data_IF_743461782633
#
_entry.id   IF_743461782633
#
_cell.length_a   1.000
_cell.length_b   1.000
_cell.length_c   1.000
_cell.angle_alpha   90.00
_cell.angle_beta   90.00
_cell.angle_gamma   90.00
#
_symmetry.space_group_name_H-M   'P 1'
#
loop_
_entity.id
_entity.type
_entity.pdbx_description
1 polymer ?
#
# COMPACT_ATOMS: atom_id res chain seq x y z
N UNK A 1 46.52 -28.86 31.67
CA UNK A 1 45.96 -29.56 30.71
C UNK A 1 46.98 -29.23 29.23
N UNK A 2 47.65 -30.08 28.04
CA UNK A 2 48.05 -30.19 27.10
C UNK A 2 46.79 -30.25 26.16
N UNK A 3 47.60 -29.22 24.89
CA UNK A 3 46.47 -28.90 23.73
C UNK A 3 45.77 -29.99 22.81
N UNK A 4 46.10 -31.03 22.88
CA UNK A 4 45.49 -32.06 22.74
C UNK A 4 44.08 -32.47 23.26
N UNK A 5 44.66 -32.75 24.61
CA UNK A 5 43.32 -32.89 25.70
C UNK A 5 42.67 -31.35 25.57
N UNK A 6 42.88 -30.37 25.90
CA UNK A 6 41.66 -29.10 25.59
C UNK A 6 41.28 -29.33 24.34
N UNK A 7 42.17 -29.90 22.98
CA UNK A 7 41.29 -29.82 21.70
C UNK A 7 39.79 -30.64 21.99
N UNK A 8 40.28 -32.34 22.23
CA UNK A 8 39.18 -33.06 22.67
C UNK A 8 38.11 -32.81 23.46
N UNK A 9 38.50 -31.90 24.41
CA UNK A 9 37.01 -31.40 25.41
C UNK A 9 36.80 -30.25 25.31
N UNK A 10 36.98 -29.64 24.43
CA UNK A 10 36.41 -28.63 24.00
C UNK A 10 35.90 -28.43 22.59
N UNK A 11 35.81 -29.31 21.73
CA UNK A 11 35.83 -29.26 20.51
C UNK A 11 36.20 -28.56 19.22
N UNK A 12 37.35 -28.07 19.93
CA UNK A 12 37.96 -27.00 19.17
C UNK A 12 39.61 -27.65 18.84
N UNK A 13 39.69 -27.59 17.49
CA UNK A 13 41.32 -27.85 16.70
C UNK A 13 42.30 -27.43 17.66
N UNK A 14 43.42 -28.33 17.52
CA UNK A 14 44.88 -27.77 17.78
C UNK A 14 45.33 -26.69 17.11
N UNK A 15 45.17 -26.87 15.64
CA UNK A 15 45.55 -25.31 14.80
C UNK A 15 44.48 -24.46 15.13
N UNK A 16 43.31 -24.14 15.39
CA UNK A 16 42.66 -23.41 16.01
C UNK A 16 43.22 -22.44 17.43
N UNK A 17 43.57 -23.65 18.30
CA UNK A 17 43.80 -23.52 19.71
C UNK A 17 45.33 -22.37 19.57
N UNK A 18 45.96 -22.47 18.44
CA UNK A 18 47.44 -21.95 17.82
C UNK A 18 47.05 -20.90 17.94
N UNK A 19 45.93 -20.60 16.80
CA UNK A 19 45.34 -19.23 16.16
C UNK A 19 44.92 -18.23 17.35
N UNK A 20 43.85 -18.60 18.13
CA UNK A 20 44.32 -17.99 19.31
C UNK A 20 44.77 -17.73 20.62
N UNK A 21 46.11 -18.30 20.83
CA UNK A 21 46.70 -18.12 21.23
C UNK A 21 47.60 -16.50 20.29
N UNK A 22 48.05 -16.73 19.31
CA UNK A 22 48.73 -16.04 18.27
C UNK A 22 48.04 -15.01 18.05
N UNK A 23 46.95 -14.26 18.52
CA UNK A 23 45.81 -13.53 18.81
C UNK A 23 45.87 -13.35 20.14
N UNK A 24 46.30 -13.50 21.10
CA UNK A 24 46.45 -13.30 22.48
C UNK A 24 44.78 -13.41 22.74
N UNK A 25 44.05 -14.11 22.59
CA UNK A 25 42.27 -14.40 22.84
C UNK A 25 42.76 -15.31 24.43
N UNK A 26 43.48 -16.29 24.01
CA UNK A 26 43.76 -17.51 25.36
C UNK A 26 45.39 -17.68 25.16
N UNK A 27 46.10 -17.38 26.24
CA UNK A 27 47.45 -17.55 26.76
C UNK A 27 48.10 -18.63 27.23
N UNK A 28 48.48 -19.81 26.94
CA UNK A 28 48.24 -20.87 27.73
C UNK A 28 49.20 -20.25 28.81
N UNK A 29 49.05 -21.35 29.90
CA UNK A 29 49.48 -20.64 31.94
C UNK A 29 50.97 -21.22 31.72
N UNK A 30 51.46 -21.89 30.61
CA UNK A 30 52.56 -22.79 30.97
C UNK A 30 53.51 -23.37 29.38
N UNK A 31 54.77 -24.07 29.91
CA UNK A 31 54.85 -24.73 29.05
C UNK A 31 55.74 -25.80 29.48
N UNK A 32 55.51 -27.22 29.22
CA UNK A 32 56.02 -28.37 29.71
C UNK A 32 57.73 -28.58 29.55
N UNK A 33 58.28 -29.46 29.84
CA UNK A 33 60.17 -29.37 29.91
C UNK A 33 59.96 -29.94 28.06
N UNK A 34 59.21 -30.47 27.84
CA UNK A 34 59.44 -30.94 26.23
C UNK A 34 58.74 -29.53 25.23
N UNK A 35 58.53 -28.38 25.67
CA UNK A 35 57.78 -27.48 24.90
C UNK A 35 56.30 -27.41 24.35
N UNK A 36 55.59 -28.37 24.75
CA UNK A 36 54.30 -28.27 24.77
C UNK A 36 53.42 -27.11 25.71
N UNK A 37 52.60 -26.61 24.99
CA UNK A 37 51.85 -25.76 25.81
C UNK A 37 50.64 -26.65 26.74
N UNK A 38 50.85 -26.27 28.01
CA UNK A 38 50.17 -26.33 28.88
C UNK A 38 48.75 -24.99 29.17
N UNK A 39 47.30 -25.51 29.23
CA UNK A 39 45.94 -24.69 29.70
C UNK A 39 45.89 -24.87 30.73
N UNK A 40 45.31 -23.91 31.66
CA UNK A 40 44.86 -24.13 33.11
C UNK A 40 43.60 -24.37 33.17
N UNK A 41 42.91 -24.40 34.16
CA UNK A 41 40.92 -24.40 33.98
C UNK A 41 40.71 -23.09 33.84
N UNK A 42 41.34 -22.17 34.06
CA UNK A 42 40.42 -20.52 33.33
C UNK A 42 41.29 -20.62 32.03
N UNK A 43 42.15 -20.89 30.97
CA UNK A 43 42.23 -20.99 30.29
C UNK A 43 40.96 -22.06 29.16
N UNK A 44 40.98 -22.93 29.99
CA UNK A 44 39.78 -23.95 29.23
C UNK A 44 38.25 -22.95 29.49
N UNK A 45 38.17 -22.75 30.53
CA UNK A 45 36.67 -21.20 30.82
C UNK A 45 36.82 -19.98 29.22
N UNK A 46 37.95 -19.92 29.42
CA UNK A 46 38.28 -18.50 28.49
C UNK A 46 37.46 -19.18 27.06
N UNK A 47 38.18 -20.10 26.32
CA UNK A 47 38.05 -21.06 25.40
C UNK A 47 36.69 -21.50 24.77
N UNK A 48 35.62 -21.92 25.90
CA UNK A 48 34.53 -21.82 26.14
C UNK A 48 33.46 -20.75 25.96
N UNK A 49 33.73 -19.97 26.80
CA UNK A 49 33.66 -18.40 26.41
C UNK A 49 33.97 -18.10 24.90
N UNK A 50 34.91 -18.15 24.38
CA UNK A 50 34.97 -17.63 23.15
C UNK A 50 33.88 -18.53 22.23
N UNK A 51 34.31 -19.73 22.43
CA UNK A 51 32.93 -21.04 21.31
C UNK A 51 31.96 -20.39 21.13
N UNK A 52 31.42 -19.96 22.91
CA UNK A 52 29.98 -19.52 22.75
C UNK A 52 29.57 -18.19 21.87
N UNK A 53 30.47 -17.40 22.51
CA UNK A 53 30.31 -16.45 21.23
C UNK A 53 30.55 -15.88 20.05
N UNK A 54 31.13 -17.05 19.09
CA UNK A 54 31.45 -16.90 17.93
C UNK A 54 30.39 -18.02 17.34
N UNK A 55 29.56 -18.64 18.11
CA UNK A 55 28.63 -19.58 17.68
C UNK A 55 27.07 -18.91 17.76
N UNK A 56 27.48 -17.45 18.50
CA UNK A 56 26.46 -15.82 18.50
C UNK A 56 26.74 -15.37 16.67
N UNK A 57 27.70 -15.46 16.40
CA UNK A 57 28.39 -14.98 15.08
C UNK A 57 29.73 -13.87 14.97
N UNK A 58 29.57 -13.65 16.54
CA UNK A 58 30.86 -12.60 16.73
C UNK A 58 32.30 -13.18 15.68
N UNK A 59 33.10 -12.19 15.35
CA UNK A 59 34.54 -12.27 14.55
C UNK A 59 35.20 -12.78 15.54
N UNK A 60 36.49 -12.75 15.49
CA UNK A 60 37.56 -13.01 16.72
C UNK A 60 37.85 -11.90 17.49
N UNK A 61 37.85 -10.35 16.38
CA UNK A 61 37.86 -9.25 16.80
C UNK A 61 36.88 -8.74 17.99
N UNK A 62 35.84 -9.41 17.74
CA UNK A 62 34.63 -8.63 18.40
C UNK A 62 34.51 -9.57 20.19
N UNK A 63 34.72 -10.74 19.89
CA UNK A 63 34.98 -11.49 20.81
C UNK A 63 36.20 -11.27 21.78
N UNK A 64 37.00 -10.75 21.37
CA UNK A 64 37.96 -9.95 22.18
C UNK A 64 37.76 -8.70 22.95
N UNK A 65 36.90 -8.32 22.60
CA UNK A 65 36.53 -7.41 22.51
C UNK A 65 35.32 -6.81 24.08
N UNK A 66 34.96 -8.38 23.75
CA UNK A 66 33.42 -8.42 24.58
C UNK A 66 34.05 -9.48 26.16
N UNK A 67 35.24 -9.61 25.96
CA UNK A 67 35.85 -10.43 26.78
C UNK A 67 37.25 -9.99 27.79
N UNK A 68 37.61 -8.79 27.07
CA UNK A 68 38.50 -8.01 27.59
C UNK A 68 38.30 -6.52 28.03
N UNK A 69 37.48 -6.01 27.23
CA UNK A 69 36.91 -4.69 27.71
C UNK A 69 35.33 -4.79 29.12
N UNK A 70 36.11 -4.14 30.15
CA UNK A 70 35.37 -4.05 31.61
C UNK A 70 34.10 -3.00 31.03
N UNK A 71 34.15 -2.19 30.00
CA UNK A 71 33.25 -1.35 30.22
C UNK A 71 31.91 -2.11 29.08
N UNK A 72 32.32 -2.78 28.47
CA UNK A 72 30.59 -3.77 27.75
C UNK A 72 30.06 -4.43 28.50
N UNK A 73 28.61 -4.62 28.08
CA UNK A 73 27.71 -4.91 28.68
C UNK A 73 27.33 -6.40 27.97
N UNK A 74 27.10 -7.31 28.24
CA UNK A 74 26.18 -8.28 27.67
C UNK A 74 25.10 -8.17 26.85
N UNK A 75 24.43 -7.77 27.53
CA UNK A 75 23.18 -7.29 27.15
C UNK A 75 22.98 -6.33 26.13
N UNK A 76 24.00 -5.13 25.67
CA UNK A 76 24.18 -4.18 24.15
C UNK A 76 24.66 -5.31 23.34
N UNK A 77 25.59 -6.04 23.89
CA UNK A 77 26.23 -6.79 22.76
C UNK A 77 24.89 -7.62 21.74
N UNK A 78 24.05 -8.14 22.70
CA UNK A 78 22.95 -8.67 22.30
C UNK A 78 21.89 -8.45 21.70
N UNK A 79 21.48 -7.06 22.07
CA UNK A 79 20.76 -5.91 21.42
C UNK A 79 21.34 -5.51 20.05
N UNK A 80 22.40 -5.30 19.98
CA UNK A 80 23.31 -5.22 18.85
C UNK A 80 23.03 -6.27 17.61
N UNK A 81 23.35 -7.72 18.43
CA UNK A 81 23.37 -8.79 17.21
C UNK A 81 21.91 -8.91 17.44
N UNK A 82 20.59 -8.55 17.53
CA UNK A 82 19.25 -8.77 17.50
C UNK A 82 19.56 -7.89 16.11
N UNK A 83 19.60 -6.25 16.03
CA UNK A 83 19.22 -5.77 15.85
C UNK A 83 20.09 -5.97 14.04
N UNK A 84 21.50 -6.07 14.38
CA UNK A 84 21.91 -6.49 12.70
C UNK A 84 21.72 -7.93 12.42
N UNK A 85 20.75 -8.70 12.82
CA UNK A 85 20.47 -9.46 12.41
C UNK A 85 18.72 -9.20 11.63
N UNK A 86 18.05 -8.22 12.25
CA UNK A 86 16.78 -7.97 11.88
C UNK A 86 17.34 -6.98 10.45
N UNK A 87 18.51 -6.31 10.43
CA UNK A 87 18.94 -5.40 9.17
C UNK A 87 18.98 -6.48 8.32
N UNK A 88 19.95 -7.74 8.39
CA UNK A 88 20.32 -8.38 7.14
C UNK A 88 18.91 -9.34 7.18
N UNK A 89 18.16 -10.06 7.72
CA UNK A 89 16.57 -10.43 7.46
C UNK A 89 16.15 -9.59 6.38
N UNK A 90 15.56 -8.30 6.88
CA UNK A 90 15.23 -7.10 6.13
C UNK A 90 15.75 -7.03 4.56
N UNK A 91 17.18 -7.22 4.47
CA UNK A 91 17.70 -7.19 3.67
C UNK A 91 17.34 -8.12 2.53
N UNK A 92 17.64 -9.75 3.10
CA UNK A 92 17.42 -10.70 2.34
C UNK A 92 16.10 -10.61 1.65
N UNK A 93 15.26 -10.52 3.04
CA UNK A 93 13.31 -10.48 2.52
C UNK A 93 13.55 -9.58 0.97
N UNK A 94 13.80 -8.02 0.75
CA UNK A 94 14.13 -7.15 0.31
C UNK A 94 14.50 -8.03 -1.17
N UNK A 95 15.59 -8.21 -0.59
CA UNK A 95 16.49 -9.13 -2.25
C UNK A 95 15.54 -10.46 -3.03
N UNK A 96 14.89 -11.15 -1.96
CA UNK A 96 13.94 -12.24 -2.20
C UNK A 96 12.72 -11.70 -3.02
N UNK A 97 12.02 -10.73 -2.24
CA UNK A 97 10.92 -10.33 -3.35
C UNK A 97 11.29 -9.65 -4.75
N UNK A 98 12.22 -8.85 -4.46
CA UNK A 98 12.88 -8.55 -5.91
C UNK A 98 13.10 -9.47 -6.68
N UNK A 99 13.63 -10.82 -6.45
CA UNK A 99 14.05 -11.76 -7.39
C UNK A 99 12.67 -12.15 -7.61
N UNK A 100 12.02 -12.53 -7.07
CA UNK A 100 10.09 -13.17 -7.12
C UNK A 100 9.83 -12.39 -8.37
N UNK A 101 9.64 -11.28 -7.94
CA UNK A 101 9.13 -9.97 -9.06
C UNK A 101 9.94 -10.63 -10.81
N UNK A 102 11.16 -10.65 -10.75
CA UNK A 102 11.53 -10.76 -11.74
C UNK A 102 11.11 -12.23 -12.06
N UNK A 103 11.35 -13.28 -11.67
CA UNK A 103 10.74 -14.31 -11.75
C UNK A 103 9.55 -14.20 -12.50
N UNK A 104 8.31 -13.91 -11.97
CA UNK A 104 6.75 -13.49 -12.03
C UNK A 104 6.59 -12.81 -13.38
N UNK A 105 7.83 -11.69 -14.12
CA UNK A 105 8.26 -11.76 -15.43
C UNK A 105 8.15 -12.38 -16.28
N UNK A 106 8.65 -13.75 -15.90
CA UNK A 106 8.81 -14.65 -17.36
C UNK A 106 10.14 -14.20 -17.99
N UNK A 107 10.84 -13.68 -17.66
CA UNK A 107 11.83 -13.33 -19.08
C UNK A 107 12.61 -14.39 -19.47
N UNK A 108 12.47 -14.27 -21.07
CA UNK A 108 12.97 -14.89 -22.05
C UNK A 108 14.69 -15.21 -22.20
N UNK A 109 15.00 -14.42 -21.81
CA UNK A 109 16.49 -13.71 -21.98
C UNK A 109 17.22 -12.86 -20.95
N UNK A 110 18.52 -12.69 -20.93
CA UNK A 110 19.02 -11.54 -19.86
C UNK A 110 18.83 -10.22 -20.50
N UNK A 111 18.59 -9.96 -21.46
CA UNK A 111 18.04 -8.50 -21.71
C UNK A 111 17.24 -8.29 -21.06
N UNK A 112 15.68 -8.94 -20.89
CA UNK A 112 14.46 -9.09 -20.02
C UNK A 112 15.00 -8.80 -18.50
N UNK A 113 16.05 -9.33 -18.64
CA UNK A 113 15.72 -9.77 -17.03
C UNK A 113 16.65 -8.06 -16.68
N UNK A 114 17.57 -7.72 -17.42
CA UNK A 114 18.07 -6.46 -17.06
C UNK A 114 17.35 -5.44 -17.37
N UNK A 115 16.34 -4.72 -18.48
CA UNK A 115 15.50 -4.23 -18.54
C UNK A 115 14.41 -4.27 -17.01
N UNK A 116 13.74 -5.66 -16.76
CA UNK A 116 13.12 -5.80 -15.52
C UNK A 116 13.94 -4.91 -14.14
N UNK A 117 14.78 -5.16 -14.09
CA UNK A 117 15.50 -5.01 -12.68
C UNK A 117 16.08 -3.12 -13.16
N UNK A 118 16.31 -2.57 -14.08
CA UNK A 118 16.17 -0.91 -14.61
C UNK A 118 15.30 -0.55 -13.68
N UNK A 119 13.49 -1.26 -14.55
CA UNK A 119 12.72 -0.81 -14.54
C UNK A 119 11.96 -0.80 -12.91
N UNK A 120 12.17 -1.98 -11.94
CA UNK A 120 12.06 -1.90 -10.54
C UNK A 120 12.72 -0.71 -9.87
N UNK A 121 14.44 -0.46 -10.45
CA UNK A 121 15.23 0.53 -9.70
C UNK A 121 14.90 2.03 -10.08
N UNK A 122 14.09 2.10 -11.32
CA UNK A 122 13.64 3.34 -11.83
C UNK A 122 11.98 3.79 -10.70
N UNK A 123 10.91 2.32 -10.65
CA UNK A 123 9.63 2.65 -10.00
C UNK A 123 10.54 2.95 -8.48
N UNK A 124 11.22 2.35 -7.89
CA UNK A 124 12.01 2.98 -6.46
C UNK A 124 12.75 4.54 -6.01
N UNK A 125 12.94 5.02 -7.89
CA UNK A 125 13.95 6.25 -7.70
C UNK A 125 13.25 7.40 -6.97
N UNK A 126 13.67 8.08 -5.72
CA UNK A 126 13.68 9.33 -5.14
C UNK A 126 13.23 10.25 -6.13
N UNK A 127 13.37 10.27 -7.45
CA UNK A 127 12.87 11.21 -8.32
C UNK A 127 11.43 11.39 -9.06
N UNK A 128 10.41 11.69 -8.87
CA UNK A 128 8.99 12.11 -9.25
C UNK A 128 9.13 11.62 -10.75
N UNK A 129 9.91 12.18 -11.26
CA UNK A 129 10.05 12.04 -12.72
C UNK A 129 10.51 11.12 -13.66
N UNK A 130 11.75 10.23 -12.73
CA UNK A 130 12.14 9.09 -12.90
C UNK A 130 10.89 7.89 -12.95
N UNK A 131 10.46 8.37 -11.48
CA UNK A 131 8.96 7.00 -11.50
C UNK A 131 7.96 7.25 -12.45
N UNK A 132 7.69 8.01 -12.72
CA UNK A 132 6.56 8.36 -13.67
C UNK A 132 7.22 8.10 -15.00
N UNK A 133 8.35 8.28 -15.93
CA UNK A 133 8.66 7.80 -17.00
C UNK A 133 8.64 5.87 -17.20
N UNK A 134 9.23 5.60 -15.54
CA UNK A 134 9.05 4.50 -15.42
C UNK A 134 7.91 3.64 -15.58
N UNK A 135 6.62 4.29 -14.44
CA UNK A 135 5.20 3.80 -15.00
C UNK A 135 4.76 3.74 -16.32
N UNK A 136 4.67 4.76 -17.43
CA UNK A 136 4.37 5.00 -18.61
C UNK A 136 5.57 4.12 -19.37
N UNK A 137 6.54 3.81 -19.30
CA UNK A 137 7.19 2.64 -20.23
C UNK A 137 7.31 1.34 -19.65
N UNK A 138 6.58 1.16 -18.85
CA UNK A 138 5.87 -0.23 -18.12
C UNK A 138 5.00 -0.87 -19.48
N UNK A 139 4.26 0.01 -20.03
CA UNK A 139 3.37 -0.44 -20.63
C UNK A 139 3.78 -0.65 -22.62
N UNK A 140 4.90 -0.19 -22.99
CA UNK A 140 5.17 -0.34 -24.14
C UNK A 140 6.39 -0.72 -24.44
N UNK A 141 7.21 -1.33 -23.50
CA UNK A 141 8.84 -1.86 -23.31
C UNK A 141 9.07 -2.93 -23.15
N UNK A 142 8.49 -3.41 -21.82
CA UNK A 142 8.57 -4.43 -21.29
C UNK A 142 7.42 -5.22 -19.76
N UNK A 143 7.21 -6.55 -19.82
CA UNK A 143 6.58 -6.78 -19.29
C UNK A 143 6.60 -6.57 -17.38
N UNK A 144 5.69 -5.65 -16.91
CA UNK A 144 6.38 -5.50 -15.03
C UNK A 144 5.30 -6.04 -14.95
N UNK A 145 6.06 -7.16 -13.69
CA UNK A 145 5.05 -7.95 -12.51
C UNK A 145 4.07 -6.77 -11.93
N UNK A 146 2.59 -7.42 -12.09
CA UNK A 146 1.44 -6.45 -12.25
C UNK A 146 1.91 -6.01 -10.54
N UNK A 147 2.19 -6.63 -9.40
CA UNK A 147 2.69 -6.72 -8.36
C UNK A 147 3.53 -5.59 -7.45
N UNK A 148 4.46 -5.03 -8.52
CA UNK A 148 5.09 -4.25 -8.30
C UNK A 148 4.31 -2.59 -8.82
N UNK A 149 3.60 -2.30 -9.48
CA UNK A 149 3.33 -1.77 -10.29
C UNK A 149 1.68 -1.33 -9.08
N UNK A 150 1.30 -1.90 -8.73
CA UNK A 150 0.25 -2.20 -7.47
C UNK A 150 0.94 -1.81 -5.81
N UNK A 151 2.33 -1.84 -5.41
CA UNK A 151 2.67 -1.61 -4.58
C UNK A 151 3.69 -0.33 -4.85
N UNK A 152 3.68 0.39 -6.04
CA UNK A 152 4.09 1.43 -6.15
C UNK A 152 3.02 2.69 -6.27
N UNK A 153 1.64 2.31 -6.77
CA UNK A 153 0.71 2.87 -6.34
C UNK A 153 0.22 3.38 -5.34
N UNK A 154 0.02 2.21 -4.71
CA UNK A 154 -0.04 2.34 -3.29
C UNK A 154 0.46 3.24 -2.37
N UNK A 155 1.66 2.93 -2.29
CA UNK A 155 3.03 3.62 -1.69
C UNK A 155 3.24 5.48 -2.60
N UNK A 156 2.44 5.60 -3.13
CA UNK A 156 3.17 6.68 -4.45
C UNK A 156 2.47 7.87 -3.40
N UNK A 157 2.98 8.89 -3.81
CA UNK A 157 2.52 10.27 -2.57
C UNK A 157 2.70 11.51 -3.82
N UNK A 158 2.87 12.10 -5.00
CA UNK A 158 3.01 12.48 -5.87
C UNK A 158 1.67 12.24 -7.20
N UNK A 159 0.53 12.72 -7.25
CA UNK A 159 -0.57 12.73 -7.55
C UNK A 159 0.04 12.51 -9.49
N UNK A 160 0.91 13.14 -10.11
CA UNK A 160 1.26 12.46 -11.28
C UNK A 160 1.83 11.66 -11.72
N UNK A 161 2.65 11.14 -10.49
CA UNK A 161 3.29 9.70 -10.38
C UNK A 161 2.21 8.77 -10.66
N UNK A 162 1.38 8.77 -9.46
CA UNK A 162 0.17 7.83 -9.43
C UNK A 162 -1.04 7.91 -10.24
N UNK A 163 -0.99 9.14 -11.23
CA UNK A 163 -2.09 8.97 -12.19
C UNK A 163 -1.45 8.54 -13.38
N UNK A 164 0.29 8.25 -13.18
CA UNK A 164 0.82 7.48 -14.61
C UNK A 164 0.64 5.43 -13.89
N UNK A 165 0.63 5.45 -12.95
CA UNK A 165 0.81 4.02 -12.10
C UNK A 165 -0.47 3.41 -12.61
N UNK A 166 -1.28 4.66 -12.01
CA UNK A 166 -2.81 4.02 -12.36
C UNK A 166 -3.08 3.46 -13.50
N UNK A 167 -2.97 4.25 -14.79
CA UNK A 167 -2.91 4.31 -16.43
C UNK A 167 -2.48 3.73 -16.47
N UNK A 168 -1.19 2.85 -16.31
CA UNK A 168 -0.52 1.64 -16.37
C UNK A 168 -1.14 0.32 -16.53
N UNK A 169 -1.82 0.10 -14.55
CA UNK A 169 -2.28 -0.47 -14.35
C UNK A 169 -3.78 -0.63 -15.01
N UNK A 170 -4.10 0.11 -15.61
CA UNK A 170 -5.65 -0.30 -16.36
C UNK A 170 -5.08 -0.57 -17.50
N UNK A 171 -3.94 -0.95 -17.97
CA UNK A 171 -3.66 -1.48 -19.38
C UNK A 171 -2.76 -2.38 -19.36
N UNK A 172 -2.47 -3.33 -17.79
CA UNK A 172 -2.07 -4.41 -17.87
C UNK A 172 -3.26 -5.41 -18.15
N UNK A 173 -2.36 -6.85 -18.61
CA UNK A 173 -3.94 -7.84 -18.63
C UNK A 173 -4.32 -8.28 -17.79
N UNK A 174 -3.79 -8.50 -16.12
CA UNK A 174 -4.51 -8.85 -15.08
C UNK A 174 -4.78 -7.51 -14.38
N UNK A 175 -4.59 -6.30 -14.60
CA UNK A 175 -5.24 -4.75 -13.92
C UNK A 175 -4.69 -4.89 -12.49
N UNK A 176 -4.19 -6.26 -11.96
CA UNK A 176 -4.04 -6.37 -10.31
C UNK A 176 -5.30 -6.21 -9.59
N UNK A 177 -6.66 -6.45 -9.94
CA UNK A 177 -7.64 -6.22 -8.91
C UNK A 177 -7.48 -6.96 -7.59
N UNK A 178 -7.34 -8.17 -7.87
CA UNK A 178 -7.30 -8.87 -6.27
C UNK A 178 -6.08 -8.13 -5.48
N UNK A 179 -4.80 -7.90 -6.15
CA UNK A 179 -3.82 -6.81 -4.85
C UNK A 179 -4.67 -5.73 -4.27
N UNK A 180 -5.47 -5.14 -5.80
CA UNK A 180 -5.74 -3.98 -4.85
C UNK A 180 -6.73 -4.05 -4.02
N UNK A 181 -7.62 -4.99 -4.14
CA UNK A 181 -8.57 -5.12 -3.33
C UNK A 181 -7.63 -5.40 -1.93
N UNK A 182 -6.64 -6.23 -1.62
CA UNK A 182 -6.19 -6.42 -0.48
C UNK A 182 -6.02 -4.78 0.46
N UNK A 183 -5.47 -3.81 -0.76
CA UNK A 183 -5.44 -2.78 0.06
C UNK A 183 -6.86 -1.79 0.22
N UNK A 184 -7.65 -2.28 -0.33
CA UNK A 184 -9.08 -1.47 0.43
C UNK A 184 -9.17 -2.35 1.88
N UNK A 185 -8.66 -3.21 2.44
CA UNK A 185 -8.54 -3.27 4.18
C UNK A 185 -7.73 -2.83 4.68
N UNK A 186 -6.81 -2.13 4.00
CA UNK A 186 -5.35 -1.48 5.23
C UNK A 186 -5.53 -0.65 5.76
N UNK A 187 -4.79 -0.50 6.72
CA UNK A 187 -5.20 -0.19 8.27
C UNK A 187 -5.03 1.75 7.83
N UNK A 188 -4.03 1.89 7.14
CA UNK A 188 -3.91 2.90 6.57
C UNK A 188 -4.65 3.80 5.72
N UNK A 189 -4.99 4.83 5.76
CA UNK A 189 -6.56 5.83 4.94
C UNK A 189 -5.83 6.08 4.05
N UNK A 190 -4.55 6.28 3.52
CA UNK A 190 -4.19 6.97 2.38
C UNK A 190 -3.93 5.51 1.55
N UNK A 191 -3.81 4.47 1.65
CA UNK A 191 -3.53 3.08 1.07
C UNK A 191 -5.00 2.63 0.54
N UNK A 192 -5.68 3.01 1.52
CA UNK A 192 -7.58 2.69 1.13
C UNK A 192 -7.78 3.36 -0.17
N UNK A 193 -7.30 4.30 0.16
CA UNK A 193 -7.85 5.48 -1.08
C UNK A 193 -7.26 5.52 -2.57
N UNK A 194 -6.05 5.19 -2.44
CA UNK A 194 -5.76 5.15 -3.51
C UNK A 194 -5.84 3.32 -4.26
N UNK A 195 -6.36 2.31 -3.68
CA UNK A 195 -6.58 1.50 -4.31
C UNK A 195 -8.27 1.25 -4.66
N UNK A 196 -9.03 2.28 -4.40
CA UNK A 196 -10.52 2.28 -4.82
C UNK A 196 -10.05 3.09 -5.93
N UNK A 197 -9.35 4.25 -5.75
CA UNK A 197 -9.13 4.81 -7.15
C UNK A 197 -7.77 4.17 -8.25
N UNK A 198 -7.52 3.33 -7.57
CA UNK A 198 -6.78 2.43 -8.69
C UNK A 198 -7.61 1.53 -9.42
N UNK A 199 -8.48 0.90 -8.73
CA UNK A 199 -9.83 0.02 -9.35
C UNK A 199 -10.58 1.27 -10.30
N UNK A 200 -11.17 1.74 -9.58
CA UNK A 200 -12.28 2.44 -10.39
C UNK A 200 -11.25 3.03 -11.83
N UNK A 201 -10.15 3.09 -12.20
CA UNK A 201 -9.64 2.94 -13.40
C UNK A 201 -9.20 1.71 -14.54
N UNK A 202 -9.33 0.42 -13.67
CA UNK A 202 -9.40 -0.65 -14.54
C UNK A 202 -11.17 -0.59 -14.64
N UNK A 203 -11.00 -0.87 -16.68
CA UNK A 203 -12.07 -1.23 -16.80
C UNK A 203 -12.78 -2.71 -17.50
N UNK A 204 -12.66 -3.17 -16.55
CA UNK A 204 -13.10 -4.88 -16.39
C UNK A 204 -14.15 -5.03 -15.45
N UNK A 205 -15.07 -6.33 -15.33
CA UNK A 205 -16.10 -6.73 -14.70
C UNK A 205 -16.14 -6.87 -13.09
N UNK A 206 -13.93 -7.63 -13.21
CA UNK A 206 -14.00 -7.67 -11.65
C UNK A 206 -13.53 -6.50 -10.81
N UNK A 207 -12.81 -5.49 -11.34
CA UNK A 207 -13.05 -3.98 -11.11
C UNK A 207 -14.23 -3.55 -10.61
N UNK A 208 -15.21 -3.84 -11.66
CA UNK A 208 -16.62 -3.14 -10.72
C UNK A 208 -17.16 -4.13 -9.46
N UNK A 209 -17.02 -5.34 -10.22
CA UNK A 209 -17.71 -6.12 -9.00
C UNK A 209 -16.91 -5.89 -7.41
N UNK A 210 -15.57 -5.57 -7.18
CA UNK A 210 -14.87 -5.05 -6.10
C UNK A 210 -15.56 -3.66 -5.55
N UNK A 211 -15.46 -2.82 -6.73
CA UNK A 211 -16.29 -1.28 -6.35
C UNK A 211 -17.68 -1.69 -5.98
N UNK A 212 -18.78 -1.99 -6.31
CA UNK A 212 -19.84 -2.60 -5.67
C UNK A 212 -19.87 -3.05 -4.48
N UNK A 213 -18.99 -3.90 -3.89
CA UNK A 213 -18.52 -4.52 -2.54
C UNK A 213 -17.81 -3.14 -1.59
N UNK A 214 -17.05 -2.25 -2.32
CA UNK A 214 -16.51 -1.36 -1.67
C UNK A 214 -17.83 -0.02 -0.95
N UNK A 215 -18.73 -0.36 -1.75
CA UNK A 215 -20.15 0.41 -1.40
C UNK A 215 -20.50 0.30 0.23
N UNK A 216 -20.22 -0.28 0.82
CA UNK A 216 -20.41 -1.22 1.73
C UNK A 216 -18.94 -0.87 3.07
N UNK A 217 -17.88 -0.25 2.42
CA UNK A 217 -16.69 -0.28 2.82
C UNK A 217 -16.99 0.39 4.09
N UNK A 218 -16.40 0.09 5.51
CA UNK A 218 -16.48 0.86 6.62
C UNK A 218 -15.46 2.70 6.28
N UNK A 219 -14.60 3.13 5.80
CA UNK A 219 -14.25 4.17 5.46
C UNK A 219 -15.07 4.78 3.99
N UNK A 220 -15.78 5.96 4.38
CA UNK A 220 -16.33 6.74 3.87
C UNK A 220 -15.66 7.36 2.58
N UNK A 221 -14.78 7.49 2.65
CA UNK A 221 -13.62 8.16 1.39
C UNK A 221 -13.70 6.71 0.33
N UNK A 222 -13.67 5.28 0.63
CA UNK A 222 -14.04 4.14 -0.11
C UNK A 222 -14.96 4.40 -0.74
N UNK A 223 -16.36 4.35 0.36
CA UNK A 223 -17.42 4.55 -0.69
C UNK A 223 -18.17 5.49 -1.44
N UNK A 224 -17.45 6.74 -1.24
CA UNK A 224 -17.65 8.14 -2.17
C UNK A 224 -17.01 7.41 -3.56
N UNK A 225 -15.66 7.53 -3.47
CA UNK A 225 -14.78 7.17 -4.57
C UNK A 225 -15.57 5.88 -5.79
N UNK A 226 -15.80 4.95 -4.86
CA UNK A 226 -16.40 3.62 -5.39
C UNK A 226 -17.81 3.96 -6.32
N UNK A 227 -18.70 4.85 -5.40
CA UNK A 227 -20.01 5.18 -6.16
C UNK A 227 -19.79 6.18 -7.07
N UNK A 228 -19.07 7.11 -7.35
CA UNK A 228 -18.31 8.02 -8.57
C UNK A 228 -17.93 6.85 -9.65
N UNK A 229 -17.25 6.10 -9.05
CA UNK A 229 -16.56 5.34 -10.56
C UNK A 229 -17.81 4.30 -10.68
N UNK A 230 -18.59 3.67 -9.94
CA UNK A 230 -19.73 3.16 -10.36
C UNK A 230 -21.10 3.67 -11.25
N UNK A 231 -21.20 5.00 -11.07
CA UNK A 231 -21.81 5.98 -11.62
C UNK A 231 -21.52 6.04 -12.75
N UNK A 232 -20.54 6.86 -13.08
CA UNK A 232 -19.68 6.31 -14.29
C UNK A 232 -19.67 5.42 -15.21
N UNK A 233 -19.82 4.21 -14.63
CA UNK A 233 -19.84 3.11 -15.24
C UNK A 233 -21.47 2.25 -15.22
N UNK A 234 -22.23 3.23 -15.01
CA UNK A 234 -23.89 3.18 -15.21
C UNK A 234 -24.23 2.16 -14.17
N UNK A 235 -23.89 1.89 -13.31
CA UNK A 235 -24.14 0.82 -12.44
C UNK A 235 -25.32 1.96 -11.31
N UNK A 236 -26.32 1.30 -11.08
CA UNK A 236 -27.24 2.03 -10.09
C UNK A 236 -26.85 1.77 -9.22
N UNK A 237 -26.47 0.54 -8.23
CA UNK A 237 -25.86 0.17 -6.66
C UNK A 237 -25.16 1.83 -6.46
N UNK A 238 -24.52 2.42 -7.06
CA UNK A 238 -24.37 3.92 -6.71
C UNK A 238 -25.57 4.90 -6.07
N UNK A 239 -26.72 4.70 -6.76
CA UNK A 239 -27.33 5.79 -6.68
C UNK A 239 -27.46 6.23 -5.17
N UNK A 240 -27.76 5.38 -3.96
CA UNK A 240 -27.97 5.78 -2.52
C UNK A 240 -26.90 6.50 -2.49
N UNK A 241 -25.46 6.45 -1.96
CA UNK A 241 -24.48 6.81 -2.12
C UNK A 241 -24.34 8.10 -2.51
N UNK A 242 -24.35 8.01 -4.04
CA UNK A 242 -24.46 9.47 -4.65
C UNK A 242 -25.41 10.79 -3.90
N UNK A 243 -26.46 10.22 -3.71
CA UNK A 243 -27.55 10.91 -3.41
C UNK A 243 -27.16 11.54 -2.05
N UNK A 244 -26.34 10.42 -1.24
CA UNK A 244 -26.02 10.74 0.51
C UNK A 244 -24.41 11.89 0.11
N UNK A 245 -23.98 11.57 -0.91
CA UNK A 245 -22.75 12.96 -1.34
C UNK A 245 -23.54 14.16 -1.92
N UNK A 246 -24.36 14.32 -2.56
CA UNK A 246 -25.46 15.86 -2.71
C UNK A 246 -26.00 15.95 -1.72
N UNK A 247 -26.04 15.39 -0.25
CA UNK A 247 -26.79 16.12 1.03
C UNK A 247 -25.99 16.45 1.47
N UNK A 248 -24.85 15.77 1.98
CA UNK A 248 -23.39 16.20 3.13
C UNK A 248 -22.32 16.89 1.94
N UNK A 249 -22.69 17.88 1.04
CA UNK A 249 -21.98 18.65 0.04
C UNK A 249 -20.12 18.60 -0.57
N UNK A 250 -20.45 16.94 -0.51
CA UNK A 250 -18.81 16.10 -0.58
C UNK A 250 -19.12 15.61 -2.10
N UNK A 251 -18.31 16.07 -2.63
CA UNK A 251 -17.93 16.21 -4.37
C UNK A 251 -19.37 16.40 -4.79
N UNK A 252 -20.31 17.07 -4.76
CA UNK A 252 -21.36 16.83 -5.11
C UNK A 252 -22.01 17.31 -6.22
N UNK A 253 -20.74 18.41 -7.28
CA UNK A 253 -21.30 18.02 -8.45
C UNK A 253 -20.59 16.59 -9.23
N UNK A 254 -19.58 16.22 -8.74
CA UNK A 254 -19.33 14.73 -9.68
C UNK A 254 -20.69 13.83 -9.16
N UNK A 255 -21.22 13.80 -8.15
CA UNK A 255 -22.37 13.26 -7.73
C UNK A 255 -23.48 13.60 -8.34
N UNK A 256 -24.00 14.86 -9.10
CA UNK A 256 -24.57 15.42 -9.41
C UNK A 256 -24.66 14.62 -10.88
N UNK A 257 -23.64 15.05 -11.49
CA UNK A 257 -23.56 14.68 -12.16
C UNK A 257 -23.49 13.26 -12.94
N UNK A 258 -23.03 12.33 -12.17
CA UNK A 258 -22.78 10.74 -11.90
C UNK A 258 -24.45 10.43 -12.15
N UNK A 259 -25.43 11.07 -11.35
CA UNK A 259 -26.42 10.91 -11.18
C UNK A 259 -27.95 10.92 -12.38
N UNK A 260 -27.39 12.45 -13.24
CA UNK A 260 -27.90 12.66 -14.23
C UNK A 260 -27.77 11.90 -15.65
N UNK A 261 -26.07 11.30 -15.37
CA UNK A 261 -25.81 10.42 -16.68
C UNK A 261 -26.74 9.10 -16.49
N UNK A 262 -26.91 8.43 -15.16
CA UNK A 262 -27.74 7.41 -14.50
C UNK A 262 -29.17 7.80 -14.93
N UNK A 263 -29.20 8.72 -14.72
CA UNK A 263 -30.92 9.17 -15.49
C UNK A 263 -31.41 8.90 -16.56
N UNK A 264 -30.17 9.12 -17.55
CA UNK A 264 -30.54 8.90 -19.06
C UNK A 264 -30.71 7.54 -19.93
N UNK A 265 -31.56 6.42 -18.53
CA UNK A 265 -32.14 5.65 -18.09
C UNK A 265 -33.60 5.44 -17.34
N UNK A 266 -35.07 5.43 -18.50
CA UNK A 266 -35.72 5.79 -17.91
C UNK A 266 -36.40 5.50 -16.58
N UNK A 267 -35.64 4.24 -16.17
CA UNK A 267 -36.02 3.14 -15.01
C UNK A 267 -35.39 3.65 -13.69
N UNK A 268 -34.15 4.40 -13.96
CA UNK A 268 -33.33 4.90 -12.90
C UNK A 268 -33.29 6.30 -12.78
N UNK A 269 -34.17 6.73 -14.08
CA UNK A 269 -34.55 8.09 -13.47
C UNK A 269 -35.65 8.75 -12.36
N UNK A 270 -36.54 7.65 -12.50
CA UNK A 270 -37.66 7.31 -11.38
C UNK A 270 -36.72 7.29 -10.17
N UNK A 271 -36.00 6.31 -10.11
CA UNK A 271 -35.57 5.63 -8.86
C UNK A 271 -34.88 6.59 -8.27
N UNK A 272 -33.89 7.35 -9.12
CA UNK A 272 -32.76 8.86 -8.66
C UNK A 272 -34.02 9.73 -8.01
N UNK A 273 -35.41 10.54 -8.78
CA UNK A 273 -35.94 11.32 -8.30
C UNK A 273 -36.69 11.09 -7.58
N UNK A 274 -36.63 9.88 -7.45
CA UNK A 274 -38.08 9.40 -5.84
C UNK A 274 -36.88 9.79 -4.96
N UNK A 275 -35.61 8.99 -4.45
CA UNK A 275 -34.85 9.32 -3.92
C UNK A 275 -33.99 10.44 -3.20
N UNK A 276 -33.58 11.49 -4.10
CA UNK A 276 -33.79 12.81 -4.18
C UNK A 276 -35.19 13.62 -3.43
N UNK A 277 -36.53 12.95 -3.69
CA UNK A 277 -37.94 13.46 -3.44
C UNK A 277 -37.49 13.26 -1.88
N UNK A 278 -37.50 12.05 -1.38
CA UNK A 278 -37.42 10.81 -0.24
C UNK A 278 -36.38 11.84 1.02
N UNK A 279 -35.18 12.43 0.64
CA UNK A 279 -34.46 13.02 1.45
C UNK A 279 -34.90 14.60 1.32
N UNK A 280 -36.01 15.13 0.39
CA UNK A 280 -36.39 16.76 0.52
C UNK A 280 -37.77 16.54 1.73
N UNK A 281 -38.46 15.40 1.74
CA UNK A 281 -39.53 15.17 2.63
C UNK A 281 -38.99 15.06 4.26
N UNK A 282 -38.05 14.93 4.65
CA UNK A 282 -37.50 15.07 5.42
C UNK A 282 -37.56 16.29 5.98
N UNK A 283 -38.44 16.67 7.50
CA UNK A 283 -39.03 18.06 8.32
C UNK A 283 -37.34 19.07 8.20
N UNK A 284 -36.34 18.24 8.44
CA UNK A 284 -35.35 18.68 9.19
C UNK A 284 -34.24 19.36 8.05
N UNK A 285 -34.71 19.04 7.10
CA UNK A 285 -33.77 19.46 5.79
C UNK A 285 -33.23 21.04 5.77
N UNK A 286 -32.38 21.41 5.91
CA UNK A 286 -31.67 23.00 6.01
C UNK A 286 -32.18 23.50 4.75
N UNK A 287 -31.70 24.88 4.41
CA UNK A 287 -32.33 25.54 3.11
C UNK A 287 -30.71 25.28 1.96
N UNK A 288 -29.77 25.46 1.98
CA UNK A 288 -28.55 24.65 1.62
C UNK A 288 -28.53 23.26 0.95
N UNK A 289 -29.14 22.43 1.59
CA UNK A 289 -29.39 20.90 1.41
C UNK A 289 -30.71 20.97 0.10
N UNK A 290 -31.64 21.72 0.40
CA UNK A 290 -32.83 21.54 -0.31
C UNK A 290 -32.49 22.36 -1.77
N UNK A 291 -31.49 23.00 -1.84
CA UNK A 291 -31.04 23.97 -3.14
C UNK A 291 -30.20 23.17 -3.55
N UNK A 292 -28.96 22.03 -2.63
CA UNK A 292 -28.46 20.97 -3.50
C UNK A 292 -29.51 20.13 -4.53
N UNK A 293 -30.11 19.46 -3.93
CA UNK A 293 -31.63 18.60 -4.14
C UNK A 293 -32.09 19.56 -5.54
N UNK A 294 -32.59 20.08 -5.16
CA UNK A 294 -33.23 20.77 -5.99
C UNK A 294 -32.52 21.12 -7.52
N UNK A 295 -30.61 21.54 -7.64
CA UNK A 295 -29.81 21.72 -8.90
C UNK A 295 -29.76 19.93 -8.91
N UNK A 296 -29.55 19.10 -7.93
CA UNK A 296 -29.53 17.55 -8.83
C UNK A 296 -30.56 17.15 -9.07
N UNK A 297 -32.09 17.62 -9.37
CA UNK A 297 -32.91 17.72 -10.00
C UNK A 297 -33.17 18.18 -11.45
N UNK A 298 -31.95 18.57 -11.53
CA UNK A 298 -32.59 19.51 -13.01
C UNK A 298 -31.67 18.74 -13.92
N UNK A 299 -31.21 17.65 -13.99
CA UNK A 299 -30.89 16.52 -15.23
C UNK A 299 -31.59 15.83 -15.21
N UNK A 300 -32.77 15.56 -14.17
CA UNK A 300 -33.54 13.91 -14.03
C UNK A 300 -34.42 14.64 -14.76
N UNK A 301 -34.87 13.79 -15.66
CA UNK A 301 -35.81 13.37 -16.32
C UNK A 301 -37.37 13.02 -16.04
N UNK A 302 -38.61 13.33 -15.56
CA UNK A 302 -39.84 12.70 -15.86
C UNK A 302 -40.80 13.68 -15.10
N UNK A 303 -41.42 13.03 -14.58
CA UNK A 303 -42.70 13.88 -13.70
C UNK A 303 -42.86 13.96 -12.25
N UNK A 304 -41.84 12.84 -11.56
CA UNK A 304 -41.71 12.97 -10.28
C UNK A 304 -40.39 14.36 -9.80
N UNK A 305 -40.02 14.38 -11.15
CA UNK A 305 -38.32 15.21 -10.85
C UNK A 305 -39.12 17.01 -11.20
N UNK A 306 -39.96 16.72 -12.14
CA UNK A 306 -40.23 18.32 -12.28
C UNK A 306 -41.67 18.64 -11.64
N UNK A 307 -42.33 17.71 -10.58
CA UNK A 307 -43.73 18.02 -9.28
C UNK A 307 -42.37 18.11 -8.41
N UNK A 308 -41.58 17.55 -7.94
CA UNK A 308 -40.43 18.45 -6.82
C UNK A 308 -39.68 19.90 -7.39
N UNK A 309 -39.70 19.84 -8.28
CA UNK A 309 -39.04 21.54 -8.47
C UNK A 309 -40.44 22.26 -8.56
N UNK A 310 -41.65 22.31 -8.97
CA UNK A 310 -42.57 22.57 -8.97
C UNK A 310 -42.98 23.03 -7.37
N UNK A 311 -42.86 22.20 -6.14
CA UNK A 311 -42.84 22.32 -5.05
C UNK A 311 -42.21 23.08 -4.57
N UNK A 312 -40.71 23.08 -4.97
CA UNK A 312 -39.66 23.86 -4.45
C UNK A 312 -39.40 25.39 -4.95
N UNK A 313 -40.41 26.01 -6.17
CA UNK A 313 -40.41 26.87 -6.51
C UNK A 313 -41.54 28.12 -6.06
N UNK A 314 -42.34 26.91 -4.88
CA UNK A 314 -42.98 27.35 -3.83
C UNK A 314 -42.18 28.02 -2.28
N UNK A 315 -41.23 27.35 -2.26
CA UNK A 315 -40.12 27.09 -0.89
C UNK A 315 -39.82 28.66 0.05
N UNK A 316 -40.44 28.18 1.23
CA UNK A 316 -40.35 29.44 2.01
C UNK A 316 -38.64 30.32 1.97
N UNK A 317 -37.67 29.24 1.77
CA UNK A 317 -36.66 29.97 1.19
C UNK A 317 -36.64 30.31 0.23
N UNK A 318 -36.17 31.79 -0.15
CA UNK A 318 -36.67 32.63 -1.28
C UNK A 318 -35.14 31.91 -2.42
N UNK A 319 -33.71 31.46 -1.59
CA UNK A 319 -32.86 30.84 -3.04
C UNK A 319 -33.28 29.94 -3.39
N UNK A 320 -33.72 28.42 -2.17
CA UNK A 320 -34.27 27.48 -2.78
C UNK A 320 -35.49 28.35 -3.97
N UNK A 321 -36.22 28.40 -3.75
CA UNK A 321 -37.60 28.70 -4.54
C UNK A 321 -37.14 29.41 -5.95
N UNK A 322 -35.92 30.56 -6.19
CA UNK A 322 -35.40 31.23 -7.05
C UNK A 322 -34.69 29.92 -8.10
N UNK A 323 -34.14 28.98 -7.38
CA UNK A 323 -33.33 28.17 -7.85
C UNK A 323 -34.18 27.32 -8.64
N UNK A 324 -35.38 26.35 -8.08
CA UNK A 324 -36.52 25.63 -8.31
C UNK A 324 -37.09 25.86 -9.63
N UNK A 325 -37.50 28.04 -9.86
CA UNK A 325 -38.31 28.27 -10.69
C UNK A 325 -37.02 28.29 -11.78
N UNK A 326 -35.85 28.94 -11.76
CA UNK A 326 -34.65 28.70 -13.05
C UNK A 326 -34.72 27.31 -13.71
N UNK A 327 -34.40 26.46 -12.94
CA UNK A 327 -34.51 25.04 -13.59
C UNK A 327 -35.59 24.61 -14.33
N UNK A 328 -36.93 24.98 -13.61
CA UNK A 328 -38.05 24.50 -14.27
C UNK A 328 -37.96 25.57 -15.35
N UNK A 329 -37.86 26.95 -15.64
CA UNK A 329 -38.14 27.86 -17.19
C UNK A 329 -37.06 27.06 -18.28
N UNK A 330 -35.73 26.40 -17.55
CA UNK A 330 -34.85 25.71 -18.85
C UNK A 330 -35.41 24.76 -19.38
N UNK A 331 -36.12 23.85 -18.73
CA UNK A 331 -36.51 22.55 -18.53
C UNK A 331 -37.98 22.79 -20.02
N UNK A 332 -38.60 23.71 -18.99
CA UNK A 332 -39.67 24.00 -20.31
C UNK A 332 -39.53 24.62 -21.64
N UNK A 333 -37.98 25.46 -21.67
CA UNK A 333 -37.86 25.82 -23.23
C UNK A 333 -36.93 24.72 -24.17
N UNK A 334 -37.00 23.80 -23.44
CA UNK A 334 -36.03 22.59 -24.31
C UNK A 334 -36.82 21.53 -24.68
#
# INVERSE_FOLDING_TARGET
MLIGDVARRSGVSARMLRHYDSLGLVRPTGRTDAGYREYSGEDIRRIFHIESLRSLGLSLREVRRALDDQGFTPSELVDDLIRQTRERIAGETELLTRLCRIGAAEPAGWEDVLQIVALLQALGSKSAGTRQRAALSSVEEVPVPVEALVEAVLSETDPNVAGALRWALARSDDGGSALLAEGLGSPVAEVRKRAVQSIAEIPNGEATALLQDALTNPDIVVRRYAALALGARGVADAIPTLIDMVVEETHEVGAADALSALASRPALAEQIATGLVDCLAHSTVESPVRRRLAQALADVPGVTASRALADLSHDEDRAVALTAAYILGIRNAR
#
